data_IF_337768465370
#
_entry.id   IF_337768465370
#
_cell.length_a   1.000
_cell.length_b   1.000
_cell.length_c   1.000
_cell.angle_alpha   90.00
_cell.angle_beta   90.00
_cell.angle_gamma   90.00
#
_symmetry.space_group_name_H-M   'P 1'
#
loop_
_entity.id
_entity.type
_entity.pdbx_description
1 polymer ?
#
# COMPACT_ATOMS: atom_id res chain seq x y z
N UNK A 1 21.35 -18.36 -17.17
CA UNK A 1 19.95 -18.08 -16.29
C UNK A 1 19.33 -16.09 -16.69
N UNK A 2 18.38 -15.72 -17.53
CA UNK A 2 18.81 -14.50 -17.88
C UNK A 2 17.93 -13.95 -16.58
N UNK A 3 18.54 -12.82 -15.86
CA UNK A 3 18.42 -11.64 -15.05
C UNK A 3 17.21 -11.39 -15.39
N UNK A 4 15.59 -11.20 -14.72
CA UNK A 4 14.58 -10.48 -15.06
C UNK A 4 14.88 -8.91 -15.01
N UNK A 5 14.43 -7.99 -16.00
CA UNK A 5 15.15 -7.22 -15.68
C UNK A 5 14.26 -6.56 -14.10
N UNK A 6 14.39 -6.27 -13.53
CA UNK A 6 14.03 -5.18 -12.30
C UNK A 6 13.49 -4.02 -13.02
N UNK A 7 12.53 -3.74 -13.84
CA UNK A 7 12.23 -2.62 -14.84
C UNK A 7 11.51 -1.57 -13.32
N UNK A 8 12.67 -0.52 -12.96
CA UNK A 8 12.48 0.51 -12.41
C UNK A 8 10.86 1.39 -12.65
N UNK A 9 9.87 1.19 -11.64
CA UNK A 9 8.19 2.11 -11.98
C UNK A 9 8.15 3.62 -12.63
N UNK A 10 10.09 4.21 -11.79
CA UNK A 10 10.59 5.18 -12.67
C UNK A 10 10.54 5.50 -13.81
N UNK A 11 11.53 4.60 -14.46
CA UNK A 11 11.95 4.19 -15.80
C UNK A 11 10.64 3.89 -16.54
N UNK A 12 9.79 2.88 -16.08
CA UNK A 12 8.45 3.16 -16.68
C UNK A 12 7.46 4.72 -16.58
N UNK A 13 7.32 5.51 -15.49
CA UNK A 13 7.05 6.41 -15.63
C UNK A 13 7.47 8.00 -16.35
N UNK A 14 8.58 7.39 -16.24
CA UNK A 14 9.69 8.27 -17.15
C UNK A 14 9.41 8.52 -18.80
N UNK A 15 9.63 6.86 -19.39
CA UNK A 15 9.07 6.45 -20.86
C UNK A 15 7.59 7.15 -21.04
N UNK A 16 6.34 6.84 -19.98
CA UNK A 16 5.44 6.87 -20.09
C UNK A 16 5.19 8.61 -20.67
N UNK A 17 5.65 9.50 -19.60
CA UNK A 17 5.79 10.88 -19.69
C UNK A 17 6.05 11.33 -20.99
N UNK A 18 7.21 10.97 -21.77
CA UNK A 18 7.71 10.82 -22.58
C UNK A 18 6.76 10.88 -23.85
N UNK A 19 6.00 9.46 -23.70
CA UNK A 19 4.89 8.99 -24.80
C UNK A 19 3.47 10.38 -25.01
N UNK A 20 3.34 10.68 -23.68
CA UNK A 20 2.00 11.02 -23.20
C UNK A 20 2.21 12.77 -23.18
N UNK A 21 3.54 13.11 -23.67
CA UNK A 21 3.32 14.97 -23.19
C UNK A 21 3.66 15.45 -21.86
N UNK A 22 3.23 14.59 -21.10
CA UNK A 22 3.41 14.72 -19.31
C UNK A 22 4.58 14.76 -18.05
N UNK A 23 4.05 15.20 -17.44
CA UNK A 23 5.33 14.77 -16.14
C UNK A 23 5.26 13.56 -15.40
N UNK A 24 6.51 12.74 -15.34
CA UNK A 24 6.46 11.46 -14.50
C UNK A 24 6.09 11.68 -13.11
N UNK A 25 5.62 12.52 -12.34
CA UNK A 25 4.92 12.69 -11.27
C UNK A 25 3.45 12.61 -11.46
N UNK A 26 3.20 12.96 -12.61
CA UNK A 26 1.58 13.01 -13.24
C UNK A 26 1.33 11.45 -13.64
N UNK A 27 2.15 10.58 -13.67
CA UNK A 27 2.17 9.31 -13.90
C UNK A 27 2.53 8.40 -13.22
N UNK A 28 3.57 8.64 -12.12
CA UNK A 28 4.11 7.83 -10.71
C UNK A 28 2.52 7.62 -9.85
N UNK A 29 1.83 8.58 -9.94
CA UNK A 29 0.76 8.69 -8.86
C UNK A 29 -0.61 7.84 -9.24
N UNK A 30 -0.56 7.54 -10.32
CA UNK A 30 -1.72 6.47 -11.14
C UNK A 30 -1.36 5.14 -11.40
N UNK A 31 0.63 5.30 -11.52
CA UNK A 31 0.80 3.84 -11.30
C UNK A 31 0.82 3.16 -9.71
N UNK A 32 1.07 3.97 -9.08
CA UNK A 32 1.33 3.95 -7.61
C UNK A 32 -0.52 3.10 -6.95
N UNK A 33 -1.34 4.24 -7.51
CA UNK A 33 -2.49 3.89 -7.16
C UNK A 33 -3.28 2.22 -7.92
N UNK A 34 -2.67 2.03 -9.33
CA UNK A 34 -2.77 0.94 -9.68
C UNK A 34 -2.19 -0.45 -9.06
N UNK A 35 -0.89 -0.16 -8.34
CA UNK A 35 -0.17 -1.14 -7.84
C UNK A 35 -0.90 -1.52 -6.39
N UNK A 36 -1.29 -0.23 -5.75
CA UNK A 36 -1.95 -0.27 -4.53
C UNK A 36 -3.71 -1.26 -4.72
N UNK A 37 -4.20 -0.91 -5.68
CA UNK A 37 -5.27 -1.08 -5.77
C UNK A 37 -4.90 -3.10 -6.51
N UNK A 38 -4.18 -3.30 -7.35
CA UNK A 38 -3.62 -4.66 -7.84
C UNK A 38 -3.39 -5.46 -6.51
N UNK A 39 -2.46 -4.99 -5.23
CA UNK A 39 -2.25 -5.88 -3.87
C UNK A 39 -3.69 -5.59 -3.11
N UNK A 40 -4.82 -4.58 -2.75
CA UNK A 40 -5.70 -4.89 -2.82
C UNK A 40 -6.47 -6.13 -2.75
N UNK A 41 -6.43 -6.33 -4.33
CA UNK A 41 -7.68 -7.24 -4.67
C UNK A 41 -6.98 -8.66 -4.28
N UNK A 42 -5.48 -8.70 -4.47
CA UNK A 42 -4.83 -10.07 -4.56
C UNK A 42 -5.29 -10.56 -3.27
N UNK A 43 -5.41 -12.29 -3.83
CA UNK A 43 -5.87 -13.08 -2.69
C UNK A 43 -4.20 -13.34 -2.16
N UNK A 44 -4.65 -13.33 -0.15
CA UNK A 44 -3.52 -13.55 0.22
C UNK A 44 -3.13 -15.26 0.27
N UNK A 45 -1.98 -15.97 0.20
CA UNK A 45 -1.49 -17.28 -0.01
C UNK A 45 -1.85 -17.97 1.71
N UNK A 46 -2.26 -18.71 2.42
CA UNK A 46 -2.40 -19.02 3.40
C UNK A 46 -1.40 -18.91 4.72
N UNK A 47 -0.15 -18.49 4.22
CA UNK A 47 0.76 -18.20 4.90
C UNK A 47 1.01 -16.63 5.39
N UNK A 48 0.59 -15.70 4.18
CA UNK A 48 0.31 -14.55 4.24
C UNK A 48 -0.74 -14.05 5.02
N UNK A 49 -1.72 -15.20 5.10
CA UNK A 49 -3.29 -14.88 6.12
C UNK A 49 -2.49 -14.97 7.25
N UNK A 50 -2.14 -15.66 7.89
CA UNK A 50 -1.63 -16.43 9.23
C UNK A 50 -1.00 -15.41 9.61
N UNK A 51 0.08 -14.67 9.02
CA UNK A 51 0.72 -13.79 9.38
C UNK A 51 0.10 -12.13 9.34
N UNK A 52 -0.80 -11.94 7.98
CA UNK A 52 -2.06 -11.20 8.57
C UNK A 52 -2.86 -11.01 9.94
N UNK A 53 -3.22 -12.47 10.01
CA UNK A 53 -4.11 -12.37 11.34
C UNK A 53 -3.86 -12.16 12.22
N UNK A 54 -2.42 -12.88 12.41
CA UNK A 54 -1.51 -12.35 13.75
C UNK A 54 -0.73 -10.98 13.85
N UNK A 55 -0.90 -10.29 12.97
CA UNK A 55 -0.49 -8.99 13.11
C UNK A 55 -2.25 -8.13 13.58
N UNK A 56 -3.09 -8.47 12.85
CA UNK A 56 -4.35 -8.27 13.50
C UNK A 56 -4.87 -8.34 14.75
N UNK A 57 -4.29 -9.54 15.40
CA UNK A 57 -4.26 -9.41 16.69
C UNK A 57 -3.54 -8.93 17.21
N UNK A 58 -2.20 -8.27 16.91
CA UNK A 58 -1.08 -7.94 17.47
C UNK A 58 -1.75 -5.97 18.18
N UNK A 59 -2.19 -5.55 16.86
CA UNK A 59 -2.78 -4.38 17.09
C UNK A 59 -4.13 -4.10 17.97
N UNK A 60 -5.16 -5.24 17.99
CA UNK A 60 -6.19 -5.41 18.86
C UNK A 60 -5.37 -5.11 19.86
N UNK A 61 -4.39 -6.10 20.29
CA UNK A 61 -4.30 -6.20 21.77
C UNK A 61 -3.48 -4.62 21.97
N UNK A 62 -2.70 -4.41 21.36
CA UNK A 62 -2.06 -3.03 21.56
C UNK A 62 -3.02 -1.83 21.75
N UNK A 63 -4.32 -1.61 20.54
CA UNK A 63 -5.72 -0.35 20.80
C UNK A 63 -5.67 -0.33 22.48
N UNK A 64 -5.68 -1.90 23.25
CA UNK A 64 -6.49 -1.29 24.57
C UNK A 64 -5.46 -0.43 25.45
N UNK A 65 -3.98 0.06 24.81
CA UNK A 65 -3.40 0.82 25.37
C UNK A 65 -3.38 2.32 24.93
N UNK A 66 -4.30 2.28 24.62
CA UNK A 66 -4.55 3.78 23.66
C UNK A 66 -5.02 5.02 24.45
N UNK A 67 -4.28 6.18 24.47
CA UNK A 67 -4.67 7.15 25.50
C UNK A 67 -5.89 7.71 25.16
N UNK A 68 -6.76 8.37 25.84
CA UNK A 68 -7.77 8.83 24.84
C UNK A 68 -7.36 10.38 24.25
N UNK A 69 -7.88 10.83 23.29
CA UNK A 69 -7.28 11.71 22.89
C UNK A 69 -6.13 11.38 21.77
N UNK A 70 -5.50 10.25 21.57
CA UNK A 70 -4.67 9.90 20.98
C UNK A 70 -5.48 9.63 19.54
N UNK A 71 -6.30 10.45 18.80
CA UNK A 71 -6.63 10.03 17.23
C UNK A 71 -5.12 10.55 16.68
N UNK A 72 -4.51 9.31 15.48
CA UNK A 72 -3.89 9.87 14.47
C UNK A 72 -4.68 10.88 13.74
N UNK A 73 -3.91 12.20 13.51
CA UNK A 73 -4.71 13.38 13.04
C UNK A 73 -5.08 13.10 11.70
N UNK A 74 -5.17 12.02 11.26
CA UNK A 74 -5.87 10.99 9.92
C UNK A 74 -6.82 10.65 10.13
N UNK A 75 -7.83 10.72 11.07
CA UNK A 75 -8.83 9.64 11.48
C UNK A 75 -9.91 9.15 9.77
N UNK A 76 -9.16 9.72 9.06
CA UNK A 76 -10.01 9.53 7.43
C UNK A 76 -9.48 8.01 6.94
N UNK A 77 -8.16 8.23 7.34
CA UNK A 77 -7.82 7.10 6.49
C UNK A 77 -7.38 5.60 7.40
N UNK A 78 -8.15 5.29 8.94
CA UNK A 78 -8.01 4.32 9.76
C UNK A 78 -9.45 4.04 9.76
N UNK A 79 -10.07 2.65 9.47
CA UNK A 79 -10.90 2.08 10.59
C UNK A 79 -11.28 1.87 11.74
N UNK A 80 -12.34 1.91 12.37
CA UNK A 80 -12.38 1.83 13.96
C UNK A 80 -11.73 0.95 14.95
N UNK A 81 -11.03 -0.08 14.19
CA UNK A 81 -9.90 -0.90 14.34
C UNK A 81 -8.45 -0.65 14.12
N UNK A 82 -8.04 0.52 13.92
CA UNK A 82 -7.17 1.25 13.52
C UNK A 82 -5.86 1.11 12.24
N UNK A 83 -6.82 0.13 11.91
CA UNK A 83 -6.45 -0.66 10.34
C UNK A 83 -6.25 0.63 9.10
N UNK A 84 -5.75 0.86 8.31
CA UNK A 84 -6.16 1.27 7.33
C UNK A 84 -7.39 0.49 6.32
N UNK A 85 -8.10 1.53 6.03
CA UNK A 85 -9.75 0.89 5.38
C UNK A 85 -9.50 0.44 3.79
#
# INVERSE_FOLDING_TARGET
MAKRPVIDPADIAERMAECLETTSDDVMRPLHELDAHAVATASLTPAQREEYDALRALVKDVTRYRLPGTTSDHPDFHGGNGLPA
#
